data_IF_956827736608
#
_entry.id   IF_956827736608
#
_cell.length_a   1.000
_cell.length_b   1.000
_cell.length_c   1.000
_cell.angle_alpha   90.00
_cell.angle_beta   90.00
_cell.angle_gamma   90.00
#
_symmetry.space_group_name_H-M   'P 1'
#
loop_
_entity.id
_entity.type
_entity.pdbx_description
1 polymer ?
#
# COMPACT_ATOMS: atom_id res chain seq x y z
N UNK A 1 -9.33 24.12 -7.71
CA UNK A 1 -10.40 23.67 -8.47
C UNK A 1 -10.02 21.78 -8.31
N UNK A 2 -10.12 21.28 -7.14
CA UNK A 2 -9.95 20.12 -6.67
C UNK A 2 -10.69 19.39 -5.75
N UNK A 3 -12.05 19.99 -6.65
CA UNK A 3 -13.62 19.35 -5.39
C UNK A 3 -14.36 18.92 -6.11
N UNK A 4 -14.53 18.52 -7.16
CA UNK A 4 -15.11 17.83 -7.85
C UNK A 4 -14.82 16.38 -9.06
N UNK A 5 -14.11 15.67 -8.61
CA UNK A 5 -13.94 14.09 -8.50
C UNK A 5 -15.15 13.54 -7.67
N UNK A 6 -16.16 13.45 -7.66
CA UNK A 6 -17.70 12.82 -7.21
C UNK A 6 -17.22 11.55 -7.25
N UNK A 7 -16.69 10.74 -5.88
CA UNK A 7 -17.74 9.36 -6.18
C UNK A 7 -17.88 8.95 -7.14
N UNK A 8 -17.34 8.36 -7.62
CA UNK A 8 -17.22 7.43 -9.09
C UNK A 8 -17.49 5.62 -9.09
N UNK A 9 -17.98 5.55 -7.73
CA UNK A 9 -17.93 3.90 -7.38
C UNK A 9 -18.83 3.20 -8.17
N UNK A 10 -18.12 2.80 -9.21
CA UNK A 10 -18.71 1.64 -10.10
C UNK A 10 -19.55 0.74 -9.39
N UNK A 11 -20.34 0.98 -8.78
CA UNK A 11 -21.02 -0.22 -8.19
C UNK A 11 -21.26 -1.70 -8.93
N UNK A 12 -21.05 -3.18 -8.28
CA UNK A 12 -20.87 -3.97 -9.12
C UNK A 12 -22.04 -3.88 -10.02
N UNK A 13 -23.50 -3.06 -9.19
CA UNK A 13 -24.64 -3.07 -10.37
C UNK A 13 -24.19 -2.43 -11.64
N UNK A 14 -23.57 -1.35 -11.93
CA UNK A 14 -22.55 -1.23 -13.18
C UNK A 14 -21.94 -1.77 -14.11
N UNK A 15 -21.09 -2.59 -13.40
CA UNK A 15 -20.51 -3.33 -14.34
C UNK A 15 -21.73 -4.75 -14.48
N UNK A 16 -22.39 -4.93 -14.21
CA UNK A 16 -23.61 -5.98 -13.86
C UNK A 16 -24.33 -5.37 -15.28
N UNK A 17 -24.90 -3.96 -15.00
CA UNK A 17 -25.65 -3.85 -16.51
C UNK A 17 -25.18 -3.27 -17.56
N UNK A 18 -23.33 -3.15 -17.58
CA UNK A 18 -22.64 -3.07 -18.81
C UNK A 18 -22.87 -4.27 -19.26
N UNK A 19 -22.20 -5.77 -18.86
CA UNK A 19 -22.28 -6.70 -18.84
C UNK A 19 -23.57 -7.42 -19.29
N UNK A 20 -24.82 -7.07 -18.64
CA UNK A 20 -26.49 -7.42 -19.51
C UNK A 20 -27.12 -6.10 -20.85
N UNK A 21 -26.30 -5.12 -20.79
CA UNK A 21 -26.37 -4.43 -22.04
C UNK A 21 -25.79 -5.29 -23.18
N UNK A 22 -24.38 -5.92 -23.07
CA UNK A 22 -23.39 -6.44 -24.08
C UNK A 22 -23.50 -7.76 -24.16
N UNK A 23 -24.18 -8.32 -23.28
CA UNK A 23 -25.01 -9.58 -23.66
C UNK A 23 -26.47 -9.34 -24.25
N UNK A 24 -27.65 -8.49 -23.32
CA UNK A 24 -28.25 -8.33 -24.62
C UNK A 24 -28.24 -7.67 -26.29
N UNK A 25 -26.98 -6.83 -26.54
CA UNK A 25 -26.65 -6.60 -27.84
C UNK A 25 -26.30 -7.98 -28.59
N UNK A 26 -25.45 -8.77 -28.16
CA UNK A 26 -24.93 -10.33 -28.48
C UNK A 26 -26.41 -11.40 -28.77
N UNK A 27 -27.00 -11.15 -27.90
CA UNK A 27 -28.58 -11.89 -28.39
C UNK A 27 -29.03 -11.17 -29.24
N UNK A 28 -29.26 -10.12 -29.77
CA UNK A 28 -29.79 -9.15 -30.67
C UNK A 28 -29.28 -8.94 -31.75
N UNK A 29 -27.44 -9.40 -31.54
CA UNK A 29 -26.80 -9.78 -33.19
C UNK A 29 -26.76 -11.07 -33.61
N UNK A 30 -27.30 -11.81 -32.73
CA UNK A 30 -27.10 -13.38 -33.41
C UNK A 30 -27.67 -13.31 -34.69
N UNK A 31 -26.82 -14.16 -35.44
CA UNK A 31 -26.91 -14.07 -36.97
C UNK A 31 -26.20 -13.34 -38.12
N UNK A 32 -25.62 -12.20 -37.79
CA UNK A 32 -25.68 -11.22 -38.82
C UNK A 32 -24.04 -11.09 -39.32
N UNK A 33 -23.08 -10.69 -38.25
CA UNK A 33 -21.45 -10.67 -38.71
C UNK A 33 -20.77 -11.58 -37.86
N UNK A 34 -19.89 -12.99 -38.19
CA UNK A 34 -19.06 -13.94 -37.39
C UNK A 34 -17.68 -13.10 -36.97
N UNK A 35 -17.55 -11.92 -37.52
CA UNK A 35 -16.57 -10.99 -37.12
C UNK A 35 -16.64 -10.03 -35.55
N UNK A 36 -17.66 -9.65 -35.69
CA UNK A 36 -18.64 -8.94 -34.65
C UNK A 36 -19.07 -9.79 -33.20
N UNK A 37 -19.58 -11.08 -33.82
CA UNK A 37 -19.66 -12.20 -32.38
C UNK A 37 -17.95 -12.53 -31.55
N UNK A 38 -17.39 -12.56 -32.53
CA UNK A 38 -15.88 -12.99 -31.69
C UNK A 38 -15.49 -11.33 -30.84
N UNK A 39 -15.83 -10.18 -31.68
CA UNK A 39 -15.36 -8.79 -30.95
C UNK A 39 -16.25 -8.60 -29.65
N UNK A 40 -17.62 -9.22 -29.73
CA UNK A 40 -18.42 -9.37 -28.17
C UNK A 40 -18.22 -10.63 -26.84
N UNK A 41 -17.25 -11.38 -28.07
CA UNK A 41 -17.35 -12.47 -26.55
C UNK A 41 -15.68 -12.13 -26.15
N UNK A 42 -14.85 -11.46 -26.85
CA UNK A 42 -13.52 -10.89 -26.60
C UNK A 42 -13.69 -9.69 -25.71
N UNK A 43 -14.95 -8.66 -25.65
CA UNK A 43 -15.22 -8.15 -24.80
C UNK A 43 -16.05 -8.52 -23.56
N UNK A 44 -16.72 -9.63 -23.99
CA UNK A 44 -17.36 -10.11 -22.03
C UNK A 44 -15.99 -10.89 -21.45
N UNK A 45 -15.37 -11.02 -21.92
CA UNK A 45 -13.97 -11.96 -21.28
C UNK A 45 -13.41 -10.88 -20.72
N UNK A 46 -12.94 -9.38 -21.49
CA UNK A 46 -12.16 -8.25 -21.22
C UNK A 46 -12.96 -7.54 -20.18
N UNK A 47 -14.32 -7.60 -19.85
CA UNK A 47 -14.96 -7.21 -18.66
C UNK A 47 -15.46 -8.07 -17.46
N UNK A 48 -14.93 -9.25 -17.33
CA UNK A 48 -14.39 -9.96 -16.76
C UNK A 48 -13.40 -10.19 -15.76
N UNK A 49 -12.41 -9.32 -16.46
CA UNK A 49 -11.06 -9.02 -15.86
C UNK A 49 -10.70 -7.25 -16.67
N UNK A 50 -11.09 -6.62 -16.17
CA UNK A 50 -10.98 -5.23 -17.08
C UNK A 50 -9.69 -5.15 -16.76
N UNK A 51 -9.29 -4.22 -17.98
CA UNK A 51 -8.04 -4.07 -18.02
C UNK A 51 -7.98 -3.12 -19.42
N UNK A 52 -7.29 -1.84 -18.97
CA UNK A 52 -7.23 -1.23 -20.53
C UNK A 52 -6.80 -1.78 -21.74
N UNK A 53 -5.46 -2.33 -21.15
CA UNK A 53 -4.68 -3.16 -22.43
C UNK A 53 -5.61 -4.39 -23.53
N UNK A 54 -6.82 -4.81 -23.00
CA UNK A 54 -7.59 -5.60 -24.04
C UNK A 54 -9.20 -4.52 -24.09
N UNK A 55 -9.28 -3.94 -23.28
CA UNK A 55 -10.53 -3.27 -23.85
C UNK A 55 -10.47 -2.14 -25.17
N UNK A 56 -9.28 -1.15 -24.87
CA UNK A 56 -8.98 -0.19 -25.66
C UNK A 56 -8.86 -1.39 -27.40
N UNK A 57 -8.22 -1.76 -27.76
CA UNK A 57 -8.88 -2.23 -29.11
C UNK A 57 -9.88 -2.69 -29.82
N UNK A 58 -10.58 -3.11 -28.53
CA UNK A 58 -11.98 -3.47 -28.67
C UNK A 58 -12.95 -2.19 -28.87
N UNK A 59 -13.14 -1.47 -27.83
CA UNK A 59 -13.24 -0.52 -27.47
C UNK A 59 -13.40 0.59 -29.05
N UNK A 60 -12.31 0.78 -29.54
CA UNK A 60 -12.01 0.85 -31.04
C UNK A 60 -12.60 0.55 -31.86
N UNK A 61 -12.72 -0.74 -31.76
CA UNK A 61 -13.32 -1.40 -33.04
C UNK A 61 -14.26 -1.69 -33.20
N UNK A 62 -15.33 -1.32 -31.63
CA UNK A 62 -16.88 -1.63 -31.57
C UNK A 62 -17.14 0.26 -31.57
N UNK A 63 -16.44 1.28 -31.73
CA UNK A 63 -16.91 2.67 -31.48
C UNK A 63 -17.39 3.02 -30.27
N UNK A 64 -17.16 2.62 -29.25
CA UNK A 64 -17.87 2.17 -27.64
C UNK A 64 -16.75 2.55 -26.59
N UNK A 65 -16.16 4.24 -26.74
CA UNK A 65 -15.57 4.61 -25.95
C UNK A 65 -15.56 4.45 -24.41
N UNK A 66 -16.74 4.73 -24.14
CA UNK A 66 -17.44 4.42 -23.05
C UNK A 66 -17.15 3.09 -22.04
N UNK A 67 -16.39 2.37 -23.28
CA UNK A 67 -15.62 0.71 -22.55
C UNK A 67 -14.02 1.02 -21.89
N UNK A 68 -14.10 2.21 -22.53
CA UNK A 68 -12.68 2.27 -22.36
C UNK A 68 -12.54 3.13 -21.24
N UNK A 69 -13.48 3.73 -20.84
CA UNK A 69 -13.46 4.74 -19.38
C UNK A 69 -13.79 3.67 -18.12
N UNK A 70 -14.87 3.03 -18.68
CA UNK A 70 -15.56 1.72 -17.61
C UNK A 70 -14.03 0.98 -17.03
N UNK A 71 -13.11 0.19 -18.20
CA UNK A 71 -12.44 -0.09 -17.61
C UNK A 71 -11.31 0.36 -17.28
N UNK A 72 -10.95 1.43 -17.40
CA UNK A 72 -10.15 2.68 -16.72
C UNK A 72 -10.21 2.38 -15.28
N UNK A 73 -11.92 2.75 -14.70
CA UNK A 73 -12.48 3.02 -13.34
C UNK A 73 -12.30 1.98 -12.85
N UNK A 74 -12.59 0.65 -13.56
CA UNK A 74 -12.78 -0.81 -12.92
C UNK A 74 -11.68 -1.04 -12.09
N UNK A 75 -10.34 -0.84 -12.98
CA UNK A 75 -8.76 -1.33 -12.47
C UNK A 75 -8.10 -0.30 -11.64
N UNK A 76 -8.68 0.87 -11.89
CA UNK A 76 -8.18 2.00 -10.84
C UNK A 76 -8.92 1.52 -8.88
N UNK A 77 -10.13 0.98 -9.83
CA UNK A 77 -10.83 0.54 -7.80
C UNK A 77 -10.42 -1.27 -7.69
N UNK A 78 -9.67 -1.82 -8.74
CA UNK A 78 -8.90 -3.16 -8.06
C UNK A 78 -7.80 -2.71 -7.78
N UNK A 79 -7.17 -1.51 -7.79
CA UNK A 79 -5.91 -1.28 -7.28
C UNK A 79 -6.00 -0.89 -5.96
N UNK A 80 -7.36 -0.05 -5.88
CA UNK A 80 -7.72 0.71 -4.99
C UNK A 80 -7.67 -0.36 -3.79
N UNK A 81 -8.63 -1.26 -4.27
CA UNK A 81 -8.54 -2.68 -3.53
C UNK A 81 -7.38 -3.58 -2.94
N UNK A 82 -6.71 -3.76 -3.91
CA UNK A 82 -5.42 -4.52 -3.59
C UNK A 82 -4.51 -3.74 -2.51
N UNK A 83 -4.54 -2.61 -2.91
CA UNK A 83 -3.85 -1.46 -1.72
C UNK A 83 -4.29 -1.42 -0.43
N UNK A 84 -5.78 -1.17 -0.56
CA UNK A 84 -6.19 -1.59 1.10
C UNK A 84 -6.03 -2.85 1.61
N UNK A 85 -6.19 -3.97 1.05
CA UNK A 85 -5.47 -5.03 1.49
C UNK A 85 -4.48 -5.34 1.71
N UNK A 86 -3.44 -4.54 1.37
CA UNK A 86 -1.88 -4.70 2.15
C UNK A 86 -2.16 -3.60 2.93
N UNK A 87 -2.51 -2.57 3.30
CA UNK A 87 -2.04 -1.42 4.20
C UNK A 87 -3.29 -2.58 5.17
N UNK A 88 -4.36 -3.64 5.09
CA UNK A 88 -4.38 -4.15 6.52
C UNK A 88 -3.95 -5.65 6.58
N UNK A 89 -3.35 -5.85 5.77
CA UNK A 89 -2.44 -7.25 6.63
C UNK A 89 -1.75 -7.16 7.68
N UNK A 90 -2.05 -7.82 8.48
CA UNK A 90 -1.37 -7.99 10.00
C UNK A 90 0.02 -9.17 9.74
N UNK A 91 0.88 -8.50 10.33
CA UNK A 91 2.16 -9.09 9.81
C UNK A 91 2.44 -10.37 11.14
N UNK A 92 2.95 -11.51 11.45
CA UNK A 92 3.62 -12.38 12.74
C UNK A 92 4.69 -11.44 13.27
N UNK A 93 5.09 -12.09 14.33
CA UNK A 93 5.62 -11.29 14.89
C UNK A 93 7.28 -11.83 14.31
N UNK A 94 7.62 -12.57 13.93
CA UNK A 94 8.59 -13.17 12.80
C UNK A 94 9.19 -12.87 12.10
N UNK A 95 8.41 -11.88 11.41
CA UNK A 95 8.31 -11.07 10.09
C UNK A 95 8.65 -9.35 10.25
N UNK A 96 8.29 -9.42 11.42
CA UNK A 96 8.45 -8.09 12.28
C UNK A 96 10.05 -7.91 12.99
N UNK A 97 10.03 -9.38 13.38
CA UNK A 97 11.80 -9.18 14.07
C UNK A 97 13.11 -9.08 13.23
N UNK A 98 12.78 -8.61 12.07
CA UNK A 98 13.65 -8.29 10.82
C UNK A 98 14.71 -7.23 10.56
N UNK A 99 16.04 -7.36 10.16
CA UNK A 99 16.85 -5.89 10.03
C UNK A 99 17.06 -5.40 11.47
N UNK A 100 16.90 -4.15 11.20
CA UNK A 100 17.51 -3.20 12.50
C UNK A 100 16.73 -3.71 13.88
N UNK A 101 15.30 -3.45 13.53
CA UNK A 101 14.63 -3.91 14.95
C UNK A 101 15.79 -5.26 15.62
N UNK A 102 15.14 -6.30 15.11
CA UNK A 102 16.23 -7.52 15.82
C UNK A 102 17.62 -7.27 16.05
N UNK A 103 18.52 -6.62 15.66
CA UNK A 103 19.76 -5.91 16.74
C UNK A 103 19.22 -5.14 17.70
N UNK A 104 18.31 -4.27 17.97
CA UNK A 104 18.04 -2.88 18.54
C UNK A 104 17.68 -4.32 19.90
N UNK A 105 16.63 -5.08 19.62
CA UNK A 105 16.07 -6.19 20.52
C UNK A 105 16.76 -6.59 21.22
N UNK A 106 17.63 -7.51 20.52
CA UNK A 106 18.71 -8.63 21.25
C UNK A 106 19.82 -7.51 22.35
N UNK A 107 20.07 -6.32 21.63
CA UNK A 107 20.80 -5.63 22.20
C UNK A 107 20.19 -5.17 24.03
N UNK A 108 18.95 -4.75 23.78
CA UNK A 108 17.99 -4.37 24.85
C UNK A 108 17.84 -5.68 26.37
N UNK A 109 17.90 -6.68 25.23
CA UNK A 109 17.90 -8.23 26.11
C UNK A 109 19.21 -8.25 26.79
N UNK A 110 20.15 -8.35 26.30
CA UNK A 110 21.71 -8.43 26.23
C UNK A 110 21.96 -7.31 27.76
N UNK A 111 21.25 -5.96 27.86
CA UNK A 111 21.43 -5.06 28.61
C UNK A 111 20.30 -5.37 29.89
N UNK A 112 18.95 -5.90 29.73
CA UNK A 112 18.12 -6.06 30.84
C UNK A 112 19.30 -7.48 31.77
N UNK A 113 19.92 -8.63 30.81
CA UNK A 113 20.38 -9.72 31.73
C UNK A 113 21.84 -9.33 32.13
N UNK A 114 22.53 -8.41 31.65
CA UNK A 114 24.01 -8.00 32.18
C UNK A 114 23.71 -6.59 33.32
N UNK A 115 24.85 -6.45 33.85
CA UNK A 115 24.96 -5.41 35.07
C UNK A 115 24.41 -4.11 34.59
N UNK A 116 23.90 -3.59 33.80
CA UNK A 116 22.91 -2.53 33.37
C UNK A 116 23.71 -1.21 32.81
N UNK A 117 24.74 -1.49 32.16
CA UNK A 117 25.63 0.01 31.91
C UNK A 117 24.40 0.61 30.55
N UNK A 118 23.59 1.41 31.63
CA UNK A 118 22.50 2.31 30.58
C UNK A 118 23.59 3.04 30.09
N UNK A 119 24.96 4.01 30.64
CA UNK A 119 25.16 4.81 29.33
C UNK A 119 25.70 4.28 28.35
N UNK A 120 26.23 3.05 28.09
CA UNK A 120 26.37 2.02 26.82
C UNK A 120 25.15 2.22 26.27
N UNK A 121 23.95 1.60 26.43
CA UNK A 121 22.63 1.49 25.73
C UNK A 121 22.25 2.69 25.53
N UNK A 122 22.03 4.11 26.32
CA UNK A 122 21.84 5.22 26.04
C UNK A 122 22.28 5.75 24.81
N UNK A 123 23.64 5.73 24.66
CA UNK A 123 24.59 5.81 23.28
C UNK A 123 24.18 5.11 22.33
N UNK A 124 23.41 3.61 22.43
CA UNK A 124 22.98 3.26 21.68
C UNK A 124 21.73 3.64 20.20
N UNK A 125 21.04 4.23 21.49
CA UNK A 125 19.45 4.29 21.43
C UNK A 125 19.11 5.79 20.61
N UNK A 126 20.68 6.46 21.24
CA UNK A 126 20.52 7.64 20.42
C UNK A 126 21.24 7.70 19.02
N UNK A 127 22.43 6.89 18.81
CA UNK A 127 22.86 6.36 17.22
C UNK A 127 21.52 5.99 16.68
N UNK A 128 20.75 5.23 16.99
CA UNK A 128 19.40 4.52 16.35
C UNK A 128 18.16 5.80 16.06
N UNK A 129 18.35 6.80 16.75
CA UNK A 129 17.67 7.58 16.84
C UNK A 129 17.84 8.32 15.71
N UNK A 130 19.41 9.32 15.78
CA UNK A 130 19.50 10.00 15.13
C UNK A 130 19.91 9.64 13.57
N UNK A 131 19.84 8.29 12.87
CA UNK A 131 20.07 7.69 11.96
C UNK A 131 18.26 7.66 11.77
N UNK A 132 17.29 7.60 12.29
CA UNK A 132 16.14 7.27 12.01
C UNK A 132 15.64 8.51 11.48
N UNK A 133 16.20 9.69 12.45
CA UNK A 133 15.59 10.62 12.18
C UNK A 133 16.28 11.69 10.60
N UNK A 134 17.45 11.09 10.58
CA UNK A 134 18.10 11.66 9.41
C UNK A 134 17.20 11.20 8.47
N UNK A 135 17.13 9.48 7.84
CA UNK A 135 16.47 9.05 6.68
C UNK A 135 15.38 9.59 7.10
N UNK A 136 14.40 9.85 7.91
CA UNK A 136 13.09 10.46 7.43
C UNK A 136 13.01 11.89 7.16
N UNK A 137 14.31 13.29 7.72
CA UNK A 137 14.49 13.93 6.87
C UNK A 137 14.66 13.95 5.55
N UNK A 138 15.87 13.01 5.03
CA UNK A 138 16.14 12.74 3.84
C UNK A 138 14.92 12.19 2.54
N UNK A 139 13.62 11.57 3.30
CA UNK A 139 12.62 11.00 2.97
C UNK A 139 11.76 12.77 2.27
N UNK A 140 11.70 13.12 3.60
CA UNK A 140 10.99 14.47 3.57
C UNK A 140 11.80 15.28 2.29
N UNK A 141 13.21 15.41 2.10
CA UNK A 141 13.36 16.27 1.13
C UNK A 141 13.41 15.25 -0.42
N UNK A 142 12.90 14.41 -1.12
CA UNK A 142 12.30 13.99 -1.76
C UNK A 142 11.27 14.18 -2.92
N UNK A 143 11.78 14.39 -3.71
CA UNK A 143 11.28 15.30 -4.62
C UNK A 143 10.00 14.98 -5.54
N UNK A 144 9.09 13.67 -5.53
CA UNK A 144 7.60 13.82 -6.27
C UNK A 144 6.54 14.58 -5.30
N UNK A 145 6.58 15.90 -6.50
CA UNK A 145 5.08 16.35 -6.00
C UNK A 145 3.77 15.62 -5.65
N UNK A 146 2.91 16.04 -4.93
CA UNK A 146 1.64 14.79 -4.76
C UNK A 146 0.45 14.77 -6.19
N UNK A 147 1.12 15.71 -6.55
CA UNK A 147 0.05 16.23 -8.08
C UNK A 147 0.49 14.03 -9.14
N UNK A 148 2.19 13.87 -8.72
CA UNK A 148 2.82 12.74 -10.07
C UNK A 148 2.48 11.24 -9.13
N UNK A 149 1.66 11.19 -8.05
CA UNK A 149 1.81 10.33 -7.07
C UNK A 149 0.76 9.01 -7.60
N UNK A 150 1.12 7.88 -7.81
CA UNK A 150 -0.20 6.54 -7.82
C UNK A 150 -0.42 6.29 -6.75
N UNK A 151 -1.65 5.70 -6.81
CA UNK A 151 -2.33 5.45 -5.27
C UNK A 151 -1.02 4.51 -4.68
N UNK A 152 -0.17 3.57 -5.02
CA UNK A 152 0.53 2.67 -4.36
C UNK A 152 1.57 3.52 -3.68
N UNK A 153 2.35 4.85 -4.57
CA UNK A 153 2.97 5.61 -4.11
C UNK A 153 2.37 6.54 -2.94
N UNK A 154 1.43 6.70 -3.31
CA UNK A 154 0.42 7.98 -2.16
C UNK A 154 0.23 6.82 -0.62
N UNK A 155 0.32 5.68 -1.06
CA UNK A 155 -0.44 4.93 0.21
C UNK A 155 1.23 4.15 0.98
N UNK A 156 2.28 4.29 0.23
CA UNK A 156 3.66 3.65 0.95
C UNK A 156 4.13 5.39 1.50
N UNK A 157 3.83 6.30 0.65
CA UNK A 157 4.49 7.46 1.60
C UNK A 157 3.67 7.60 2.91
N UNK A 158 2.39 7.56 2.90
CA UNK A 158 2.05 7.51 4.28
C UNK A 158 2.26 6.99 5.23
N UNK A 159 2.31 5.27 4.73
CA UNK A 159 3.04 4.37 5.72
C UNK A 159 3.99 4.62 6.08
N UNK A 160 5.22 5.03 5.46
CA UNK A 160 6.64 5.16 5.52
C UNK A 160 6.85 6.81 6.40
N UNK A 161 5.87 7.42 6.56
CA UNK A 161 6.05 8.55 7.38
C UNK A 161 5.43 8.32 9.14
N UNK A 162 4.04 7.06 8.77
CA UNK A 162 3.89 7.05 10.02
C UNK A 162 4.78 5.87 10.73
N UNK A 163 5.57 5.21 10.10
CA UNK A 163 6.70 4.17 9.98
C UNK A 163 7.79 5.05 11.27
N UNK A 164 8.61 6.04 10.17
CA UNK A 164 9.32 6.77 11.11
C UNK A 164 8.96 7.66 12.44
N UNK A 165 7.63 7.97 12.49
CA UNK A 165 7.24 8.46 13.44
C UNK A 165 6.99 7.47 14.89
N UNK A 166 6.42 6.36 14.63
CA UNK A 166 6.25 5.18 15.44
C UNK A 166 7.98 5.15 15.81
N UNK A 167 8.51 4.79 14.97
CA UNK A 167 10.04 4.24 15.23
C UNK A 167 10.56 5.47 16.48
N UNK A 168 10.91 6.59 15.95
CA UNK A 168 11.03 7.81 16.73
C UNK A 168 10.66 7.96 17.81
N UNK A 169 9.25 7.93 18.41
CA UNK A 169 8.18 8.17 19.93
C UNK A 169 9.09 7.16 20.52
N UNK A 170 9.14 5.61 19.27
CA UNK A 170 9.47 4.71 20.38
C UNK A 170 10.57 4.41 20.85
N UNK A 171 11.96 4.78 20.34
CA UNK A 171 13.31 5.52 20.55
C UNK A 171 13.19 6.36 21.73
N UNK A 172 12.27 7.32 21.60
CA UNK A 172 12.49 8.42 22.84
C UNK A 172 11.95 7.64 23.92
N UNK A 173 11.26 6.93 24.07
CA UNK A 173 10.35 6.27 25.00
C UNK A 173 11.63 5.61 25.97
N UNK A 174 12.36 4.68 24.71
CA UNK A 174 13.32 3.79 25.06
C UNK A 174 14.58 4.66 26.18
N UNK A 175 14.52 5.69 25.36
CA UNK A 175 15.48 6.58 26.07
C UNK A 175 15.33 6.93 27.50
N UNK A 176 14.28 7.59 27.86
CA UNK A 176 13.91 7.79 28.86
C UNK A 176 13.77 6.85 29.73
N UNK A 177 13.00 5.03 29.39
CA UNK A 177 13.30 4.05 29.90
C UNK A 177 14.37 3.62 30.88
N UNK A 178 15.09 3.58 29.52
CA UNK A 178 16.88 3.31 30.21
C UNK A 178 17.47 4.48 30.83
N UNK A 179 17.10 5.36 30.34
CA UNK A 179 17.81 6.37 31.29
C UNK A 179 17.74 6.46 32.80
N UNK A 180 15.98 6.31 33.11
CA UNK A 180 15.49 5.69 34.56
C UNK A 180 16.03 4.18 34.91
N UNK A 181 16.55 3.49 34.41
CA UNK A 181 16.38 2.11 34.69
C UNK A 181 15.62 1.22 34.67
N UNK A 182 14.36 1.59 34.11
CA UNK A 182 12.94 0.98 33.80
C UNK A 182 13.08 -0.53 33.36
N UNK A 183 12.59 -1.30 34.21
CA UNK A 183 12.40 -2.73 33.30
C UNK A 183 11.17 -2.45 32.54
N UNK A 184 10.52 -1.73 32.37
CA UNK A 184 9.08 -1.73 31.59
C UNK A 184 9.20 -1.15 30.37
N UNK A 185 9.54 -1.59 29.26
CA UNK A 185 10.03 -1.38 27.98
C UNK A 185 9.06 -2.03 27.11
N UNK A 186 8.02 -2.52 27.48
CA UNK A 186 6.63 -3.30 26.15
C UNK A 186 6.14 -1.89 26.04
N UNK A 187 5.79 -0.92 26.20
CA UNK A 187 4.95 0.51 25.39
C UNK A 187 6.01 0.42 24.41
N UNK A 188 7.33 1.09 24.63
CA UNK A 188 7.89 1.30 23.68
C UNK A 188 8.54 0.50 22.84
N UNK A 189 8.66 -1.12 22.91
CA UNK A 189 8.55 -1.88 21.93
C UNK A 189 8.00 -2.20 20.96
N UNK A 190 6.80 -1.86 21.51
CA UNK A 190 5.12 -2.00 20.68
C UNK A 190 4.79 -1.15 19.79
N UNK A 191 5.34 0.35 19.93
CA UNK A 191 5.17 1.03 19.02
C UNK A 191 6.76 1.01 17.41
N UNK A 192 7.72 0.53 18.43
CA UNK A 192 8.64 0.14 17.51
C UNK A 192 8.39 -0.89 16.42
N UNK A 193 7.98 -2.14 17.07
CA UNK A 193 6.86 -3.56 16.09
C UNK A 193 6.03 -2.92 14.89
N UNK A 194 4.94 -1.94 15.45
CA UNK A 194 3.82 -0.78 14.96
C UNK A 194 4.58 -0.26 13.63
N UNK A 195 5.84 0.20 13.70
CA UNK A 195 6.54 1.29 13.40
C UNK A 195 7.26 0.25 11.74
N UNK A 196 7.71 -1.52 12.62
CA UNK A 196 8.31 -2.02 11.60
C UNK A 196 7.19 -2.90 11.01
N UNK A 197 5.85 -2.78 11.42
CA UNK A 197 4.80 -3.56 10.18
C UNK A 197 4.69 -2.53 9.00
N UNK A 198 4.62 -0.92 9.07
CA UNK A 198 4.55 -0.30 8.12
C UNK A 198 5.45 -0.18 7.27
N UNK A 199 6.59 -0.55 7.62
CA UNK A 199 8.09 -0.85 6.48
C UNK A 199 7.54 -1.92 5.81
N UNK A 200 7.40 -3.13 6.12
CA UNK A 200 7.24 -4.36 5.91
C UNK A 200 5.78 -3.90 4.29
N UNK A 201 4.48 -3.38 5.09
CA UNK A 201 3.48 -2.91 3.91
C UNK A 201 4.13 -2.04 3.04
N UNK A 202 5.23 -1.22 2.84
CA UNK A 202 6.21 -0.43 2.03
C UNK A 202 6.48 -1.50 1.29
N UNK A 203 7.60 -2.18 1.68
CA UNK A 203 7.96 -2.97 0.69
C UNK A 203 7.03 -4.03 0.22
N UNK A 204 6.03 -4.62 0.56
CA UNK A 204 4.34 -5.20 -0.21
C UNK A 204 4.38 -3.91 -0.89
N UNK A 205 3.65 -3.04 -0.78
CA UNK A 205 3.10 -1.85 -2.13
C UNK A 205 4.62 -2.01 -2.85
N UNK A 206 5.27 -2.03 -2.88
CA UNK A 206 6.55 -1.91 -4.02
C UNK A 206 6.48 -3.21 -4.60
N UNK A 207 5.91 -4.30 -4.53
CA UNK A 207 6.03 -5.71 -5.24
C UNK A 207 4.60 -5.69 -5.80
N UNK A 208 3.65 -4.67 -5.69
CA UNK A 208 2.11 -4.94 -6.60
C UNK A 208 2.41 -4.20 -8.04
N UNK A 209 3.06 -5.24 -8.80
CA UNK A 209 4.08 -4.94 -10.18
C UNK A 209 1.94 -4.43 -10.59
N UNK A 210 2.67 -2.88 -11.66
CA UNK A 210 1.68 -2.35 -12.31
C UNK A 210 1.47 -2.86 -14.12
#
# INVERSE_FOLDING_TARGET
>A
MLAQLRTGTLTSQELALTTSEVEGLAARLGSVDPDLEELLADLLEALESPSLERLQPLAEALDRFDLVELAARAQEQAWHQQVAAVCQQDFEESELVRGHYARLESALEEWLEAERDSAAMVSLLEVHRDRVAEEQRAHEDRYLTPEEWTIPVAAADRLLCQAYQLWLEGLEQLLVAVGHESDDLAPSLELLLAGNANFLKVERLAQLRG
#
